data_IF_590319322832
#
_entry.id   IF_590319322832
#
_cell.length_a   1.000
_cell.length_b   1.000
_cell.length_c   1.000
_cell.angle_alpha   90.00
_cell.angle_beta   90.00
_cell.angle_gamma   90.00
#
_symmetry.space_group_name_H-M   'P 1'
#
loop_
_entity.id
_entity.type
_entity.pdbx_description
1 polymer ?
#
# COMPACT_ATOMS: atom_id res chain seq x y z
N UNK A 1 87.81 17.40 23.19
CA UNK A 1 87.25 16.00 22.85
C UNK A 1 86.39 16.22 23.90
N UNK A 2 84.95 15.69 24.05
CA UNK A 2 83.60 15.73 23.11
C UNK A 2 82.39 15.66 23.86
N UNK A 3 81.29 16.78 23.38
CA UNK A 3 80.19 16.97 23.72
C UNK A 3 79.10 16.01 24.09
N UNK A 4 78.04 15.97 25.16
CA UNK A 4 76.97 15.52 25.23
C UNK A 4 76.22 16.38 26.24
N UNK A 5 74.77 16.98 25.48
CA UNK A 5 74.26 16.50 24.77
C UNK A 5 72.30 16.33 25.24
N UNK A 6 72.00 17.32 25.08
CA UNK A 6 70.69 17.28 25.91
C UNK A 6 69.07 16.31 25.90
N UNK A 7 68.11 16.16 25.57
CA UNK A 7 66.83 16.14 25.07
C UNK A 7 65.85 16.15 26.27
N UNK A 8 64.91 16.92 25.88
CA UNK A 8 63.44 17.49 26.66
C UNK A 8 62.44 16.02 26.17
N UNK A 9 62.01 15.44 26.99
CA UNK A 9 61.27 14.98 26.66
C UNK A 9 59.17 15.81 26.84
N UNK A 10 58.88 15.94 25.84
CA UNK A 10 57.35 15.94 25.64
C UNK A 10 56.62 14.94 24.84
N UNK A 11 55.52 15.01 25.48
CA UNK A 11 54.50 13.36 25.09
C UNK A 11 53.38 14.22 25.09
N UNK A 12 52.62 14.45 23.86
CA UNK A 12 51.22 14.81 23.52
C UNK A 12 49.63 14.39 24.20
N UNK A 13 48.94 15.23 23.89
CA UNK A 13 47.19 14.77 24.11
C UNK A 13 47.06 14.28 23.02
N UNK A 14 46.28 13.23 22.79
CA UNK A 14 45.74 12.49 21.75
C UNK A 14 44.23 12.84 22.23
N UNK A 15 43.52 13.50 21.32
CA UNK A 15 42.40 13.91 20.95
C UNK A 15 41.60 12.78 19.75
N UNK A 16 41.12 12.02 20.66
CA UNK A 16 39.94 10.87 19.95
C UNK A 16 38.79 11.78 19.26
N UNK A 17 38.99 12.01 17.86
CA UNK A 17 37.93 12.27 17.21
C UNK A 17 37.01 11.12 17.18
N UNK A 18 35.48 11.02 17.86
CA UNK A 18 34.96 10.12 17.94
C UNK A 18 34.25 10.48 16.42
N UNK A 19 34.19 9.37 15.21
CA UNK A 19 33.03 9.08 14.45
C UNK A 19 31.85 9.32 14.31
N UNK A 20 30.82 10.45 14.47
CA UNK A 20 29.27 10.44 14.65
C UNK A 20 29.21 9.56 13.00
N UNK A 21 28.76 8.29 13.55
CA UNK A 21 27.62 7.36 12.45
C UNK A 21 26.85 8.25 12.22
N UNK A 22 26.62 9.10 11.45
CA UNK A 22 25.79 9.54 10.59
C UNK A 22 24.59 8.11 10.34
N UNK A 23 23.16 8.93 10.77
CA UNK A 23 22.61 7.51 10.85
C UNK A 23 21.68 7.76 9.57
N UNK A 24 22.03 7.06 8.29
CA UNK A 24 21.92 7.14 7.10
C UNK A 24 20.10 6.76 7.50
N UNK A 25 18.96 8.13 6.64
CA UNK A 25 17.89 7.39 6.39
C UNK A 25 17.55 6.23 5.82
N UNK A 26 17.15 5.09 6.08
CA UNK A 26 16.53 3.96 5.97
C UNK A 26 16.07 4.36 4.10
N UNK A 27 16.63 3.97 3.27
CA UNK A 27 16.44 4.19 2.16
C UNK A 27 15.14 3.25 1.70
N UNK A 28 14.57 3.39 1.57
CA UNK A 28 13.08 3.22 1.06
C UNK A 28 13.47 1.99 -0.10
N UNK A 29 13.05 1.07 -0.02
CA UNK A 29 12.64 -0.30 -1.47
C UNK A 29 12.05 1.08 -2.12
N UNK A 30 13.06 0.89 -3.57
CA UNK A 30 12.53 1.97 -4.42
C UNK A 30 11.04 1.27 -5.32
N UNK A 31 10.55 0.13 -4.84
CA UNK A 31 9.26 -0.12 -5.17
C UNK A 31 7.95 0.63 -4.34
N UNK A 32 8.24 0.90 -3.27
CA UNK A 32 7.14 1.91 -2.63
C UNK A 32 7.08 2.86 -3.46
N UNK A 33 7.99 3.77 -4.08
CA UNK A 33 8.50 4.88 -4.58
C UNK A 33 7.38 5.51 -4.82
N UNK A 34 6.40 4.86 -5.55
CA UNK A 34 5.18 5.28 -6.36
C UNK A 34 3.75 6.03 -5.51
N UNK A 35 3.87 5.23 -4.17
CA UNK A 35 2.81 5.17 -3.01
C UNK A 35 3.79 6.59 -1.67
N UNK A 36 4.80 6.57 -1.84
CA UNK A 36 5.83 7.81 -0.88
C UNK A 36 4.58 9.12 -1.11
N UNK A 37 4.74 9.36 0.31
CA UNK A 37 4.10 11.30 0.40
C UNK A 37 2.47 11.02 0.92
N UNK A 38 2.22 12.00 0.78
CA UNK A 38 0.95 12.56 1.45
C UNK A 38 -0.68 12.39 0.84
N UNK A 39 -2.00 11.30 1.40
CA UNK A 39 -2.73 11.28 0.11
C UNK A 39 -4.48 11.51 0.40
N UNK A 40 -5.72 12.54 0.16
CA UNK A 40 -6.46 12.22 0.09
C UNK A 40 -7.44 11.53 -0.03
N UNK A 41 -8.48 10.98 0.55
CA UNK A 41 -9.89 10.95 -0.02
C UNK A 41 -10.21 11.06 -1.61
N UNK A 42 -10.13 10.63 -2.90
CA UNK A 42 -10.47 10.87 -3.97
C UNK A 42 -11.80 11.31 -4.29
N UNK A 43 -12.72 10.69 -3.62
CA UNK A 43 -14.03 11.38 -3.45
C UNK A 43 -14.32 12.24 -2.15
N UNK A 44 -13.35 12.98 -2.30
CA UNK A 44 -13.61 14.38 -0.98
C UNK A 44 -14.02 15.07 -1.64
N UNK A 45 -14.91 16.05 -1.33
CA UNK A 45 -15.50 17.24 -1.58
C UNK A 45 -14.77 18.40 -1.42
N UNK A 46 -14.65 19.22 -2.26
CA UNK A 46 -13.07 19.77 -2.68
C UNK A 46 -13.29 20.81 -1.05
N UNK A 47 -12.19 21.13 -0.28
CA UNK A 47 -12.15 21.81 1.06
C UNK A 47 -12.58 21.04 2.26
N UNK A 48 -13.02 19.74 2.05
CA UNK A 48 -13.13 18.67 2.80
C UNK A 48 -11.84 18.61 3.90
N UNK A 49 -12.04 18.69 5.21
CA UNK A 49 -11.40 18.54 6.14
C UNK A 49 -11.41 16.90 6.43
N UNK A 50 -10.86 16.16 5.32
CA UNK A 50 -10.23 14.69 5.72
C UNK A 50 -9.01 13.80 6.15
N UNK A 51 -8.82 13.31 6.91
CA UNK A 51 -7.80 12.62 7.32
C UNK A 51 -6.92 11.73 6.35
N UNK A 52 -5.76 12.54 6.15
CA UNK A 52 -4.59 12.26 5.25
C UNK A 52 -3.74 10.57 5.60
N UNK A 53 -3.44 9.96 4.20
CA UNK A 53 -3.02 8.74 4.54
C UNK A 53 -1.59 9.09 4.51
N UNK A 54 -0.62 9.24 4.92
CA UNK A 54 0.57 9.65 4.19
C UNK A 54 1.40 8.07 4.72
N UNK A 55 2.15 7.67 3.14
CA UNK A 55 3.07 6.37 3.26
C UNK A 55 4.50 6.86 3.47
N UNK A 56 4.99 6.82 4.44
CA UNK A 56 6.76 7.15 4.48
C UNK A 56 7.24 5.76 4.37
N UNK A 57 8.54 6.09 4.67
CA UNK A 57 9.53 4.73 4.62
C UNK A 57 10.00 4.22 5.99
N UNK A 58 9.62 2.72 6.36
CA UNK A 58 10.13 2.44 7.71
C UNK A 58 11.51 1.59 7.52
N UNK A 59 11.67 0.79 8.82
CA UNK A 59 12.57 -0.03 8.70
C UNK A 59 12.06 -1.68 8.33
N UNK A 60 12.61 -2.18 7.45
CA UNK A 60 12.39 -3.58 7.40
C UNK A 60 12.77 -4.12 5.90
N UNK A 61 12.60 -4.68 5.11
CA UNK A 61 13.41 -5.40 3.54
C UNK A 61 12.77 -4.79 2.85
N UNK A 62 10.82 -4.81 2.49
CA UNK A 62 10.67 -3.93 1.88
C UNK A 62 9.37 -3.17 2.42
N UNK A 63 9.59 -2.53 2.95
CA UNK A 63 8.95 -1.60 4.49
C UNK A 63 8.48 -0.31 4.11
N UNK A 64 7.25 -0.17 4.37
CA UNK A 64 6.74 1.91 4.94
C UNK A 64 5.51 1.35 5.75
N UNK A 65 5.41 2.21 6.48
CA UNK A 65 3.93 2.67 7.67
C UNK A 65 3.35 3.89 6.66
N UNK A 66 1.85 3.54 6.44
CA UNK A 66 1.08 4.07 6.93
C UNK A 66 0.48 4.44 7.47
N UNK A 67 0.74 6.26 7.58
CA UNK A 67 0.00 6.98 8.71
C UNK A 67 -1.18 7.78 8.60
N UNK A 68 -2.19 7.63 9.35
CA UNK A 68 -3.50 8.78 9.15
C UNK A 68 -2.87 9.91 9.81
N UNK A 69 -2.71 10.81 9.06
CA UNK A 69 -2.60 11.88 9.73
C UNK A 69 -4.40 13.48 9.76
N UNK A 70 -4.61 13.36 11.23
CA UNK A 70 -5.82 14.38 11.34
C UNK A 70 -4.99 15.54 12.29
N UNK A 71 -5.71 16.69 11.86
CA UNK A 71 -5.93 17.57 12.79
C UNK A 71 -4.33 18.30 12.84
N UNK A 72 -2.68 17.79 12.27
CA UNK A 72 -1.54 17.61 12.03
C UNK A 72 -0.92 16.54 13.05
N UNK A 73 -1.71 15.87 13.71
CA UNK A 73 -1.42 14.59 14.28
C UNK A 73 -1.53 13.05 13.76
N UNK A 74 -0.87 12.40 13.94
CA UNK A 74 -0.78 10.79 13.80
C UNK A 74 -1.56 10.26 15.10
N UNK A 75 -2.71 9.92 13.96
CA UNK A 75 -3.66 8.87 14.73
C UNK A 75 -4.08 7.47 14.69
N UNK A 76 -3.30 7.42 13.61
CA UNK A 76 -3.52 5.86 13.13
C UNK A 76 -1.87 5.76 12.44
N UNK A 77 -1.08 3.96 12.75
CA UNK A 77 -0.26 3.77 12.15
C UNK A 77 -0.27 1.96 11.62
N UNK A 78 0.08 1.79 10.56
CA UNK A 78 0.14 0.05 9.67
C UNK A 78 1.55 0.14 9.35
N UNK A 79 1.81 -0.54 9.90
CA UNK A 79 3.52 -1.17 8.73
C UNK A 79 3.11 -2.36 8.12
N UNK A 80 3.60 -2.34 6.94
CA UNK A 80 4.20 -3.54 5.45
C UNK A 80 5.46 -3.62 5.46
N UNK A 81 5.42 -4.88 5.21
CA UNK A 81 6.72 -5.29 5.18
C UNK A 81 6.63 -6.09 3.66
N UNK A 82 6.92 -5.60 2.53
CA UNK A 82 6.41 -6.69 1.15
C UNK A 82 7.35 -7.69 1.19
N UNK A 83 7.63 -8.56 2.29
CA UNK A 83 8.84 -9.40 1.86
C UNK A 83 7.29 -11.25 1.55
N UNK A 84 6.46 -11.19 1.74
CA UNK A 84 6.19 -12.28 1.44
C UNK A 84 5.99 -12.98 3.02
N UNK A 85 6.58 -12.64 4.30
CA UNK A 85 6.60 -13.45 5.08
C UNK A 85 5.35 -13.13 6.60
N UNK A 86 4.83 -14.30 6.58
CA UNK A 86 3.79 -14.31 7.80
C UNK A 86 4.34 -13.95 8.96
N UNK A 87 3.59 -12.73 9.44
CA UNK A 87 4.23 -12.00 10.87
C UNK A 87 3.02 -11.95 11.53
N UNK A 88 2.92 -13.17 12.83
CA UNK A 88 1.87 -13.26 13.76
C UNK A 88 1.87 -11.77 14.61
N UNK A 89 0.22 -11.67 14.67
CA UNK A 89 -0.25 -10.38 15.14
C UNK A 89 -1.37 -10.27 15.95
N UNK A 90 -2.01 -9.35 16.88
CA UNK A 90 -2.84 -9.19 17.24
C UNK A 90 -3.95 -8.36 17.16
N UNK A 91 -4.93 -8.15 16.77
CA UNK A 91 -5.39 -6.76 16.63
C UNK A 91 -6.47 -6.68 17.04
N UNK A 92 -6.87 -5.91 17.97
CA UNK A 92 -8.42 -5.80 18.69
C UNK A 92 -9.41 -6.87 19.03
N UNK A 93 -8.46 -8.15 19.91
CA UNK A 93 -9.19 -8.95 20.30
C UNK A 93 -9.23 -9.82 19.24
N UNK A 94 -8.88 -10.53 18.29
CA UNK A 94 -8.02 -11.01 17.55
C UNK A 94 -7.02 -11.45 16.74
N UNK A 95 -6.53 -12.70 17.25
CA UNK A 95 -5.09 -13.17 16.93
C UNK A 95 -4.92 -14.19 15.91
N UNK A 96 -3.88 -13.64 15.02
CA UNK A 96 -3.46 -14.74 13.74
C UNK A 96 -2.07 -14.33 13.12
N UNK A 97 -2.26 -14.01 11.80
CA UNK A 97 -1.16 -13.61 11.26
C UNK A 97 -1.58 -12.79 10.15
N UNK A 98 -0.85 -11.79 9.66
CA UNK A 98 -0.58 -11.01 8.21
C UNK A 98 0.03 -11.15 7.37
N UNK A 99 0.23 -11.29 6.56
CA UNK A 99 1.34 -10.97 5.17
C UNK A 99 1.43 -10.13 4.13
N UNK A 100 2.62 -9.86 3.93
CA UNK A 100 2.66 -8.87 2.23
C UNK A 100 3.37 -9.10 1.56
N UNK A 101 3.22 -9.04 0.36
CA UNK A 101 4.01 -9.73 -1.29
C UNK A 101 3.86 -8.61 -2.34
N UNK A 102 5.04 -8.33 -3.07
CA UNK A 102 4.92 -7.60 -4.19
C UNK A 102 4.35 -8.58 -5.64
N UNK A 103 3.11 -7.97 -6.20
CA UNK A 103 3.22 -8.72 -7.35
C UNK A 103 4.76 -9.17 -8.51
N UNK A 104 4.57 -10.19 -9.23
CA UNK A 104 5.95 -10.40 -9.82
C UNK A 104 6.61 -9.25 -10.49
N UNK A 105 5.67 -8.16 -10.91
CA UNK A 105 6.22 -7.48 -12.02
C UNK A 105 6.53 -5.91 -10.80
N UNK A 106 5.95 -6.12 -9.69
CA UNK A 106 6.50 -4.67 -8.50
C UNK A 106 5.77 -3.83 -8.61
N UNK A 107 4.69 -3.86 -9.45
CA UNK A 107 3.37 -2.80 -9.26
C UNK A 107 2.48 -2.46 -8.10
N UNK A 108 2.58 -3.85 -7.68
CA UNK A 108 1.67 -3.89 -6.46
C UNK A 108 1.80 -4.87 -5.61
N UNK A 109 0.61 -4.48 -4.81
CA UNK A 109 0.86 -5.07 -3.15
C UNK A 109 -0.30 -5.97 -3.03
N UNK A 110 0.14 -7.18 -2.55
CA UNK A 110 -0.71 -8.23 -2.46
C UNK A 110 -0.96 -8.37 -0.60
N UNK A 111 -1.81 -8.03 -0.39
CA UNK A 111 -2.06 -8.83 1.33
C UNK A 111 -3.02 -9.84 1.78
N UNK A 112 -2.35 -10.52 2.66
CA UNK A 112 -3.76 -11.70 3.38
C UNK A 112 -3.11 -11.36 4.74
N UNK A 113 -4.24 -12.00 5.58
CA UNK A 113 -4.11 -11.76 6.74
C UNK A 113 -5.53 -12.94 7.00
N UNK A 114 -5.44 -13.90 8.32
CA UNK A 114 -5.99 -14.58 9.22
C UNK A 114 -5.76 -14.63 9.97
N UNK A 115 -7.16 -14.64 10.97
CA UNK A 115 -7.45 -13.97 12.07
C UNK A 115 -8.67 -15.01 13.37
N UNK A 116 -8.32 -15.51 14.22
CA UNK A 116 -9.54 -15.98 15.07
C UNK A 116 -9.81 -14.46 16.07
N UNK A 117 -10.90 -14.45 16.37
CA UNK A 117 -11.37 -13.12 17.31
C UNK A 117 -11.92 -13.69 18.54
N UNK A 118 -12.04 -13.48 19.70
CA UNK A 118 -11.91 -13.91 21.31
C UNK A 118 -13.68 -14.72 21.44
N UNK A 119 -14.30 -14.28 20.25
CA UNK A 119 -15.65 -14.26 20.56
C UNK A 119 -15.67 -15.84 19.71
N UNK A 120 -14.62 -16.90 18.88
CA UNK A 120 -14.51 -17.02 18.01
C UNK A 120 -14.90 -17.22 16.88
N UNK A 121 -14.80 -16.11 15.80
CA UNK A 121 -15.47 -15.62 15.10
C UNK A 121 -14.46 -15.56 13.97
N UNK A 122 -14.04 -16.61 12.76
CA UNK A 122 -12.47 -16.73 11.91
C UNK A 122 -12.81 -15.02 10.79
N UNK A 123 -11.51 -14.51 10.84
CA UNK A 123 -11.75 -13.69 9.73
C UNK A 123 -10.88 -13.93 8.68
N UNK A 124 -10.58 -13.36 7.37
CA UNK A 124 -9.37 -13.80 6.57
C UNK A 124 -10.33 -12.26 5.59
N UNK A 125 -8.64 -12.16 5.17
CA UNK A 125 -9.20 -10.73 4.14
C UNK A 125 -8.01 -11.53 2.90
N UNK A 126 -7.82 -10.44 1.98
CA UNK A 126 -7.37 -10.41 0.41
C UNK A 126 -7.32 -8.83 0.49
N UNK A 127 -6.05 -8.58 0.09
CA UNK A 127 -6.31 -6.51 -0.08
C UNK A 127 -5.09 -6.63 -0.89
N UNK A 128 -5.26 -5.42 -1.92
CA UNK A 128 -4.61 -5.28 -2.53
C UNK A 128 -3.88 -3.34 -2.70
N UNK A 129 -2.60 -3.14 -2.53
CA UNK A 129 -2.52 -1.98 -2.63
C UNK A 129 -2.00 -1.51 -4.77
N UNK A 130 -2.48 -1.03 -5.34
CA UNK A 130 -2.18 -0.42 -6.53
C UNK A 130 -2.10 0.95 -6.53
N UNK A 131 -2.04 0.94 -8.18
CA UNK A 131 -2.24 2.59 -8.63
C UNK A 131 -3.11 2.27 -9.75
N UNK A 132 -4.17 3.27 -9.86
CA UNK A 132 -4.52 3.36 -10.87
C UNK A 132 -4.24 4.11 -12.07
N UNK A 133 -4.89 3.87 -13.08
CA UNK A 133 -3.93 4.98 -14.54
C UNK A 133 -4.07 6.14 -14.41
N UNK A 134 -4.62 7.02 -13.33
CA UNK A 134 -4.70 8.26 -13.74
C UNK A 134 -3.71 8.66 -12.61
N UNK A 135 -2.63 8.13 -11.95
CA UNK A 135 -1.86 7.69 -10.64
C UNK A 135 -2.72 7.89 -9.19
N UNK A 136 -3.67 7.42 -9.35
CA UNK A 136 -4.35 7.34 -8.06
C UNK A 136 -3.85 6.49 -7.03
N UNK A 137 -3.73 6.25 -5.78
CA UNK A 137 -3.23 4.97 -4.46
C UNK A 137 -4.66 4.74 -4.21
N UNK A 138 -5.13 3.16 -4.84
CA UNK A 138 -5.73 2.57 -4.76
C UNK A 138 -5.61 1.42 -3.67
N UNK A 139 -6.54 1.37 -2.49
CA UNK A 139 -6.45 -0.05 -1.69
C UNK A 139 -7.55 -0.31 -1.45
N UNK A 140 -7.61 -1.68 -2.35
CA UNK A 140 -8.96 -2.77 -2.53
C UNK A 140 -8.58 -3.93 -1.38
N UNK A 141 -10.01 -3.94 -0.47
CA UNK A 141 -10.01 -5.04 0.52
C UNK A 141 -11.17 -6.19 0.45
N UNK A 142 -10.82 -7.33 0.56
CA UNK A 142 -12.18 -7.86 0.54
C UNK A 142 -11.48 -8.65 1.88
N UNK A 143 -13.18 -8.89 2.82
CA UNK A 143 -13.24 -9.12 4.29
C UNK A 143 -14.11 -10.01 3.72
N UNK A 144 -14.06 -11.46 4.53
CA UNK A 144 -14.59 -12.40 5.04
C UNK A 144 -14.64 -12.78 6.47
N UNK A 145 -15.77 -12.73 7.03
CA UNK A 145 -16.41 -13.30 8.31
C UNK A 145 -17.41 -13.83 8.70
N UNK A 146 -17.42 -15.18 8.84
CA UNK A 146 -17.61 -16.16 8.87
C UNK A 146 -18.37 -16.50 7.39
N UNK A 147 -19.89 -16.73 7.41
CA UNK A 147 -20.54 -16.54 5.77
C UNK A 147 -20.92 -15.24 5.37
N UNK A 148 -20.50 -14.36 5.84
CA UNK A 148 -20.18 -12.84 5.40
C UNK A 148 -19.28 -12.35 4.64
N UNK A 149 -19.23 -11.29 4.20
CA UNK A 149 -18.33 -10.79 3.03
C UNK A 149 -18.39 -9.08 2.78
N UNK A 150 -17.28 -8.87 2.07
CA UNK A 150 -18.14 -7.32 1.46
C UNK A 150 -16.29 -7.18 1.22
N UNK A 151 -16.27 -6.31 -0.17
CA UNK A 151 -14.96 -5.60 -0.81
C UNK A 151 -15.38 -4.30 -0.33
N UNK A 152 -14.61 -3.72 0.08
CA UNK A 152 -14.23 -2.03 0.07
C UNK A 152 -12.78 -1.78 -0.78
N UNK A 153 -13.18 -0.24 -1.52
CA UNK A 153 -12.41 0.57 -2.57
C UNK A 153 -12.04 1.78 -1.66
N UNK A 154 -10.90 2.21 -1.87
CA UNK A 154 -10.51 3.51 -1.78
C UNK A 154 -9.69 3.72 -2.34
N UNK A 155 -9.92 4.74 -2.45
CA UNK A 155 -9.40 5.37 -4.05
C UNK A 155 -8.96 6.97 -3.22
N UNK A 156 -7.07 6.88 -3.58
CA UNK A 156 -6.87 8.56 -3.06
C UNK A 156 -6.22 9.28 -4.24
N UNK A 157 -6.11 10.36 -4.31
CA UNK A 157 -5.09 11.45 -4.53
C UNK A 157 -3.99 12.27 -4.20
N UNK A 158 -3.36 12.26 -4.68
CA UNK A 158 -2.41 12.99 -3.78
C UNK A 158 -2.59 13.99 -3.08
N UNK A 159 -2.36 14.98 -2.00
CA UNK A 159 -2.83 15.78 -1.42
C UNK A 159 -1.35 16.83 -1.90
N UNK A 160 -2.30 17.91 -2.64
CA UNK A 160 -0.92 18.89 -3.37
C UNK A 160 -1.01 19.91 -2.41
N UNK A 161 -1.44 20.32 -1.34
CA UNK A 161 -1.38 20.99 -0.43
C UNK A 161 -1.82 20.04 0.81
N UNK A 162 -1.07 19.54 1.03
CA UNK A 162 -1.52 18.63 2.93
C UNK A 162 -1.55 19.47 4.44
N UNK A 163 -1.52 20.78 4.14
CA UNK A 163 -1.44 21.35 5.18
C UNK A 163 0.01 20.90 6.00
N UNK A 164 0.21 21.53 7.28
CA UNK A 164 1.02 21.53 8.60
C UNK A 164 0.62 19.80 8.81
N UNK A 165 1.89 19.03 8.47
CA UNK A 165 2.40 18.04 8.52
C UNK A 165 2.92 17.72 10.15
N UNK A 166 3.36 16.65 10.70
CA UNK A 166 3.48 16.35 11.82
C UNK A 166 5.55 16.08 11.13
N UNK A 167 6.02 16.22 12.13
CA UNK A 167 7.78 16.63 11.55
C UNK A 167 8.61 15.56 11.19
N UNK A 168 7.64 14.09 12.14
CA UNK A 168 8.18 12.51 11.58
C UNK A 168 7.61 12.30 10.45
N UNK A 169 6.37 12.98 9.60
CA UNK A 169 6.07 12.29 8.80
C UNK A 169 6.92 13.36 7.44
N UNK A 170 7.24 14.56 7.69
CA UNK A 170 7.74 15.75 6.71
C UNK A 170 9.46 15.09 6.50
N UNK A 171 9.83 14.91 7.84
CA UNK A 171 11.36 14.40 7.53
C UNK A 171 11.53 12.72 6.70
N UNK A 172 10.40 11.94 7.20
CA UNK A 172 10.70 10.66 6.42
C UNK A 172 10.60 10.74 4.94
N UNK A 173 9.52 11.62 4.69
CA UNK A 173 9.22 11.85 3.04
C UNK A 173 10.32 12.55 2.37
N UNK A 174 10.92 13.65 2.95
CA UNK A 174 12.39 14.58 2.65
C UNK A 174 11.87 14.76 1.11
N UNK A 175 13.15 15.39 0.48
CA UNK A 175 13.27 15.33 -1.01
C UNK A 175 13.09 14.11 -1.76
N UNK A 176 12.17 13.83 -2.19
CA UNK A 176 11.98 11.96 -3.71
C UNK A 176 10.93 12.82 -4.47
N UNK A 177 10.59 13.85 -5.19
CA UNK A 177 10.29 14.48 -5.57
C UNK A 177 9.96 13.64 -7.25
N UNK A 178 11.70 13.55 -7.31
CA UNK A 178 11.58 13.21 -8.97
C UNK A 178 11.30 11.30 -8.89
N UNK A 179 12.06 10.81 -7.49
CA UNK A 179 11.57 8.98 -7.63
C UNK A 179 10.11 8.62 -7.13
N UNK A 180 9.58 9.69 -6.64
CA UNK A 180 7.97 9.24 -6.51
C UNK A 180 7.21 9.40 -7.99
N UNK A 181 7.41 10.58 -8.77
CA UNK A 181 6.99 10.29 -10.04
C UNK A 181 7.22 9.26 -10.90
N UNK A 182 8.52 9.29 -10.80
CA UNK A 182 8.96 7.85 -11.79
C UNK A 182 7.94 6.55 -11.59
N UNK A 183 7.98 6.72 -10.25
CA UNK A 183 7.38 5.39 -9.50
C UNK A 183 5.75 5.08 -9.98
N UNK A 184 5.18 6.26 -10.32
CA UNK A 184 3.62 6.62 -10.30
C UNK A 184 3.84 5.91 -12.06
N UNK A 185 4.45 6.49 -12.45
CA UNK A 185 4.78 6.27 -13.85
C UNK A 185 4.64 4.46 -14.30
N UNK A 186 5.51 3.78 -13.86
CA UNK A 186 5.89 2.61 -13.60
C UNK A 186 4.46 1.70 -12.71
N UNK A 187 3.89 2.02 -11.42
CA UNK A 187 3.06 1.74 -11.18
C UNK A 187 1.55 1.56 -11.70
N UNK A 188 1.29 2.90 -12.77
CA UNK A 188 0.08 2.65 -13.12
C UNK A 188 0.33 2.50 -14.71
N UNK A 189 1.31 1.62 -15.31
CA UNK A 189 1.77 1.06 -16.54
C UNK A 189 0.59 0.11 -16.93
N UNK A 190 0.32 -0.42 -18.57
CA UNK A 190 -0.92 -0.87 -18.57
C UNK A 190 -1.04 -2.61 -18.15
N UNK A 191 -2.19 -2.77 -17.99
CA UNK A 191 -2.31 -4.77 -17.27
C UNK A 191 -2.29 -5.37 -18.20
N UNK A 192 -1.59 -6.11 -17.75
CA UNK A 192 -1.63 -7.93 -18.55
C UNK A 192 -2.00 -8.77 -18.62
N UNK A 193 -2.57 -9.53 -19.26
CA UNK A 193 -3.11 -10.85 -19.12
C UNK A 193 -2.50 -11.67 -17.80
N UNK A 194 -1.42 -11.90 -17.91
CA UNK A 194 -0.13 -12.60 -16.52
C UNK A 194 -0.41 -11.99 -15.30
N UNK A 195 -1.18 -10.30 -15.40
CA UNK A 195 -1.08 -9.75 -13.80
C UNK A 195 -2.29 -10.08 -13.43
N UNK A 196 -3.33 -10.94 -14.25
CA UNK A 196 -4.44 -10.62 -13.45
C UNK A 196 -4.90 -12.07 -13.30
N UNK A 197 -4.16 -13.12 -14.19
CA UNK A 197 -3.99 -14.42 -13.48
C UNK A 197 -2.95 -14.65 -12.53
N UNK A 198 -2.57 -13.26 -12.27
CA UNK A 198 -1.45 -13.34 -11.17
C UNK A 198 -2.61 -13.24 -9.86
N UNK A 199 -2.80 -11.80 -9.85
CA UNK A 199 -3.88 -11.47 -9.13
C UNK A 199 -5.10 -12.13 -8.82
N UNK A 200 -5.59 -13.02 -9.28
CA UNK A 200 -7.01 -14.42 -9.33
C UNK A 200 -6.37 -15.35 -8.47
N UNK A 201 -4.64 -15.61 -8.31
CA UNK A 201 -4.14 -16.59 -7.74
C UNK A 201 -3.90 -16.09 -6.27
N UNK A 202 -3.77 -15.03 -6.10
CA UNK A 202 -3.09 -14.24 -5.06
C UNK A 202 -4.54 -13.55 -4.02
N UNK A 203 -5.58 -13.14 -4.83
CA UNK A 203 -6.92 -12.63 -3.79
C UNK A 203 -8.05 -13.06 -4.51
N UNK A 204 -9.02 -12.91 -3.44
CA UNK A 204 -10.50 -13.31 -3.75
C UNK A 204 -11.09 -12.75 -5.03
N UNK A 205 -11.76 -13.91 -5.24
CA UNK A 205 -12.36 -13.06 -7.08
C UNK A 205 -12.72 -11.30 -6.50
N UNK A 206 -14.19 -11.36 -5.48
CA UNK A 206 -14.13 -9.90 -5.76
C UNK A 206 -13.65 -8.59 -5.54
N UNK A 207 -12.39 -8.67 -4.60
CA UNK A 207 -11.16 -8.18 -4.95
C UNK A 207 -10.70 -7.82 -6.23
N UNK A 208 -10.41 -8.91 -7.30
CA UNK A 208 -9.97 -8.67 -8.33
C UNK A 208 -10.58 -8.06 -9.30
N UNK A 209 -11.98 -8.47 -9.24
CA UNK A 209 -13.26 -7.74 -9.90
C UNK A 209 -13.05 -6.00 -9.48
N UNK A 210 -13.22 -6.00 -8.22
CA UNK A 210 -13.35 -4.48 -8.07
C UNK A 210 -12.06 -3.87 -8.11
N UNK A 211 -10.87 -4.25 -8.03
CA UNK A 211 -9.52 -3.59 -8.45
C UNK A 211 -9.75 -3.17 -10.24
N UNK A 212 -10.66 -3.86 -10.72
CA UNK A 212 -10.25 -3.63 -12.49
C UNK A 212 -11.23 -2.82 -13.09
N UNK A 213 -12.26 -2.54 -12.33
CA UNK A 213 -13.47 -1.89 -12.34
C UNK A 213 -13.45 -0.24 -12.00
N UNK A 214 -12.11 -0.28 -10.63
CA UNK A 214 -11.77 1.55 -10.67
C UNK A 214 -10.91 1.36 -11.06
N UNK A 215 -9.39 0.23 -11.47
CA UNK A 215 -8.27 1.34 -12.15
C UNK A 215 -8.41 1.91 -12.88
N UNK A 216 -9.20 2.14 -13.75
CA UNK A 216 -9.47 2.87 -14.78
C UNK A 216 -8.75 2.42 -16.32
N UNK A 217 -8.53 3.36 -17.08
CA UNK A 217 -7.56 3.11 -17.94
C UNK A 217 -8.77 2.58 -19.54
N UNK A 218 -8.20 2.82 -20.79
CA UNK A 218 -8.39 1.37 -21.81
C UNK A 218 -8.23 0.26 -21.71
N UNK A 219 -9.32 -0.77 -21.63
CA UNK A 219 -8.49 -2.54 -21.59
C UNK A 219 -8.89 -3.26 -22.69
N UNK A 220 -7.79 -4.11 -23.54
CA UNK A 220 -8.45 -4.78 -24.80
C UNK A 220 -8.29 -5.65 -24.20
N UNK A 221 -8.75 -6.77 -24.73
CA UNK A 221 -8.87 -8.33 -24.99
C UNK A 221 -8.80 -8.71 -26.00
N UNK A 222 -8.31 -9.83 -26.10
CA UNK A 222 -8.55 -11.30 -27.46
C UNK A 222 -9.01 -12.01 -26.83
N UNK A 223 -9.64 -12.97 -27.97
CA UNK A 223 -10.25 -14.02 -27.74
C UNK A 223 -9.53 -15.25 -27.33
N UNK A 224 -7.89 -15.42 -28.13
CA UNK A 224 -7.01 -16.11 -27.77
C UNK A 224 -6.04 -15.36 -25.75
N UNK A 225 -6.33 -14.44 -25.40
CA UNK A 225 -6.22 -14.24 -23.75
C UNK A 225 -7.10 -14.47 -23.13
N UNK A 226 -8.71 -14.33 -23.14
CA UNK A 226 -9.43 -15.19 -22.64
C UNK A 226 -9.63 -16.43 -22.09
N UNK A 227 -9.17 -17.19 -23.33
CA UNK A 227 -8.67 -18.93 -23.33
C UNK A 227 -7.24 -19.31 -22.42
N UNK A 228 -6.74 -17.94 -22.60
CA UNK A 228 -5.16 -18.45 -21.37
C UNK A 228 -5.79 -18.11 -20.31
N UNK A 229 -6.44 -17.22 -19.87
CA UNK A 229 -7.08 -16.75 -18.57
C UNK A 229 -7.98 -17.45 -17.89
N UNK A 230 -8.77 -18.34 -19.12
CA UNK A 230 -9.39 -19.34 -18.46
C UNK A 230 -8.61 -20.99 -18.36
N UNK A 231 -7.51 -20.74 -18.87
CA UNK A 231 -6.30 -21.95 -19.12
C UNK A 231 -6.10 -21.75 -17.87
N UNK A 232 -5.58 -20.17 -17.14
CA UNK A 232 -4.58 -20.33 -15.83
C UNK A 232 -5.51 -20.37 -14.72
N UNK A 233 -7.22 -20.74 -14.90
CA UNK A 233 -7.75 -20.95 -14.14
C UNK A 233 -8.53 -19.37 -12.90
N UNK A 234 -8.49 -18.72 -14.12
CA UNK A 234 -9.26 -17.01 -13.95
C UNK A 234 -10.45 -17.57 -14.07
N UNK A 235 -11.11 -17.25 -12.48
CA UNK A 235 -12.73 -17.69 -12.74
C UNK A 235 -13.69 -16.16 -13.49
N UNK A 236 -14.33 -17.20 -14.42
CA UNK A 236 -15.18 -16.19 -15.61
C UNK A 236 -15.86 -14.84 -15.08
N UNK A 237 -16.12 -14.85 -14.24
CA UNK A 237 -16.82 -13.47 -13.48
C UNK A 237 -16.09 -12.79 -13.51
N UNK A 238 -14.47 -12.64 -13.62
CA UNK A 238 -13.03 -12.08 -13.61
C UNK A 238 -13.03 -11.61 -15.38
N UNK A 239 -13.36 -12.52 -16.28
CA UNK A 239 -12.91 -12.51 -17.99
C UNK A 239 -14.15 -11.65 -17.97
N UNK A 240 -15.88 -11.92 -17.79
CA UNK A 240 -16.65 -11.04 -18.20
C UNK A 240 -16.65 -9.18 -17.94
N UNK A 241 -15.80 -8.92 -16.78
CA UNK A 241 -15.34 -7.68 -16.14
C UNK A 241 -14.65 -7.22 -17.37
N UNK A 242 -13.47 -7.98 -17.78
CA UNK A 242 -12.56 -7.63 -18.54
C UNK A 242 -13.21 -7.38 -20.07
N UNK A 243 -14.07 -8.29 -20.36
CA UNK A 243 -14.70 -8.31 -21.82
C UNK A 243 -15.87 -7.02 -21.73
N UNK A 244 -16.32 -6.61 -20.49
CA UNK A 244 -17.17 -5.48 -20.33
C UNK A 244 -16.20 -4.10 -20.40
N UNK A 245 -15.19 -4.21 -19.73
CA UNK A 245 -14.45 -3.05 -19.64
C UNK A 245 -13.67 -3.02 -21.72
N UNK A 246 -13.30 -3.59 -21.97
CA UNK A 246 -12.68 -3.60 -23.33
C UNK A 246 -13.78 -3.20 -23.97
N UNK A 247 -15.48 -3.46 -23.78
CA UNK A 247 -16.43 -3.29 -25.16
C UNK A 247 -17.19 -2.05 -24.19
N UNK A 248 -17.25 -1.03 -23.69
CA UNK A 248 -17.89 -0.47 -22.67
C UNK A 248 -19.42 0.03 -23.79
N UNK A 249 -18.95 0.09 -24.89
CA UNK A 249 -20.49 0.52 -25.53
C UNK A 249 -21.57 -0.49 -26.02
N UNK A 250 -20.88 -1.60 -25.66
CA UNK A 250 -21.77 -2.97 -25.53
C UNK A 250 -22.26 -3.99 -24.30
N UNK A 251 -21.33 -3.30 -23.40
CA UNK A 251 -21.54 -3.77 -21.65
C UNK A 251 -21.76 -3.10 -21.03
N UNK A 252 -22.29 -3.04 -19.88
CA UNK A 252 -22.72 -2.16 -18.67
C UNK A 252 -22.16 -2.89 -17.25
N UNK A 253 -21.23 -2.23 -17.15
CA UNK A 253 -20.99 -2.45 -15.40
C UNK A 253 -21.87 -2.32 -14.52
N UNK A 254 -22.98 -2.93 -13.93
CA UNK A 254 -23.78 -2.49 -12.58
C UNK A 254 -22.93 -2.45 -11.32
N UNK A 255 -22.97 -1.39 -10.47
CA UNK A 255 -22.25 -1.40 -9.12
C UNK A 255 -23.14 -2.67 -8.31
N UNK A 256 -22.25 -4.06 -7.51
CA UNK A 256 -23.14 -4.32 -6.86
C UNK A 256 -24.11 -3.58 -5.74
N UNK A 257 -25.68 -4.36 -5.58
CA UNK A 257 -25.84 -3.35 -4.86
C UNK A 257 -26.14 -2.91 -3.26
N UNK A 258 -26.31 -2.13 -2.54
CA UNK A 258 -26.26 -1.12 -1.75
C UNK A 258 -25.42 -1.45 -0.51
N UNK A 259 -24.91 -2.53 -0.03
CA UNK A 259 -24.57 -3.33 0.78
C UNK A 259 -22.64 -3.04 0.97
N UNK A 260 -22.24 -1.93 0.50
CA UNK A 260 -20.83 -2.09 0.66
C UNK A 260 -20.44 -0.42 0.53
N UNK A 261 -21.53 0.48 -0.01
CA UNK A 261 -21.24 1.92 -0.10
C UNK A 261 -20.60 2.45 1.45
N UNK A 262 -20.19 2.50 2.19
CA UNK A 262 -20.26 3.28 3.68
C UNK A 262 -19.53 4.28 3.45
N UNK A 263 -20.08 5.18 4.03
CA UNK A 263 -20.17 6.37 3.93
C UNK A 263 -19.06 6.90 4.44
N UNK A 264 -18.38 8.25 4.16
CA UNK A 264 -17.50 9.51 4.80
C UNK A 264 -17.99 9.11 6.57
N UNK A 265 -17.40 8.42 7.29
CA UNK A 265 -16.93 9.02 8.95
C UNK A 265 -15.34 8.47 8.82
N UNK A 266 -14.87 9.50 9.55
CA UNK A 266 -13.51 9.51 9.56
C UNK A 266 -13.04 7.82 9.46
N UNK A 267 -12.12 7.82 8.17
CA UNK A 267 -11.73 6.99 7.73
C UNK A 267 -10.92 5.58 8.58
N UNK A 268 -11.42 4.52 9.07
CA UNK A 268 -11.00 4.01 9.76
C UNK A 268 -9.71 3.09 9.06
N UNK A 269 -8.52 3.08 9.45
CA UNK A 269 -7.26 1.98 8.94
C UNK A 269 -7.78 0.72 8.69
N UNK A 270 -7.22 -0.45 8.62
CA UNK A 270 -7.32 -1.75 8.42
C UNK A 270 -7.90 -1.82 10.10
N UNK A 271 -7.36 -1.35 10.98
CA UNK A 271 -7.84 -1.44 12.61
C UNK A 271 -9.15 -1.22 12.66
N UNK A 272 -9.64 0.12 12.24
CA UNK A 272 -11.13 0.57 12.93
C UNK A 272 -12.14 -0.12 12.16
N UNK A 273 -12.46 -1.08 11.17
CA UNK A 273 -13.62 -1.44 10.51
C UNK A 273 -14.42 -2.22 11.26
N UNK A 274 -13.61 -2.19 12.31
CA UNK A 274 -14.29 -3.42 13.34
C UNK A 274 -14.89 -2.63 14.81
N UNK A 275 -15.17 -1.14 14.89
CA UNK A 275 -16.27 -0.61 15.91
C UNK A 275 -17.69 -0.78 15.39
N UNK A 276 -18.21 -1.30 14.53
CA UNK A 276 -19.01 -0.81 13.87
C UNK A 276 -20.32 -2.08 13.88
N UNK A 277 -19.96 -3.56 14.62
CA UNK A 277 -20.32 -4.68 14.54
C UNK A 277 -21.23 -4.86 16.41
#
# INVERSE_FOLDING_TARGET
MTAAGLLMAGAGLVLAAGSAAGQHPTRADARWDAWLGCWQPAGAPSGAKTPLMCVVPASGHSAVDLLTVAGGKVTAREHIDANGERVADTRQGCTGWQSAQWSRDHERVYLHADYTCDNGVHRASTSLIAMSNDGEFMDVQGLQAGKKGGVRVLTYREAQNPGPLPPEVANAIGDRAMAVEAGRVAASAPLRASDIAEASQRLDAPVVEAWLVNRGGEMTVSAKELEDLANAGVPGRITDIMVALAYPQRYALRPGGPEGAGQYASAPTASQVVSAA
#
